data_IF_738708744809
#
_entry.id   IF_738708744809
#
_cell.length_a   1.000
_cell.length_b   1.000
_cell.length_c   1.000
_cell.angle_alpha   90.00
_cell.angle_beta   90.00
_cell.angle_gamma   90.00
#
_symmetry.space_group_name_H-M   'P 1'
#
loop_
_entity.id
_entity.type
_entity.pdbx_description
1 polymer ?
#
# COMPACT_ATOMS: atom_id res chain seq x y z
N UNK A 1 5.70 -2.07 -4.18
CA UNK A 1 5.55 -0.63 -3.87
C UNK A 1 5.22 -0.79 -2.60
N UNK A 2 6.05 -0.62 -1.53
CA UNK A 2 5.84 -1.02 0.25
C UNK A 2 4.55 0.21 0.48
N UNK A 3 3.44 -0.04 1.65
CA UNK A 3 2.71 0.61 2.09
C UNK A 3 2.76 0.53 3.56
N UNK A 4 2.84 1.28 4.21
CA UNK A 4 2.59 0.73 5.90
C UNK A 4 0.89 1.36 6.32
N UNK A 5 0.66 0.36 6.70
CA UNK A 5 -0.89 0.71 7.56
C UNK A 5 -1.35 0.40 9.00
N UNK A 6 -2.13 1.42 9.05
CA UNK A 6 -2.44 1.87 10.16
C UNK A 6 -2.56 3.33 10.73
N UNK A 7 -3.51 3.76 11.60
CA UNK A 7 -3.72 5.31 11.17
C UNK A 7 -2.59 5.97 12.42
N UNK A 8 -2.00 4.69 13.26
CA UNK A 8 -0.39 4.69 14.38
C UNK A 8 0.08 3.59 13.57
N UNK A 9 1.80 4.00 13.80
CA UNK A 9 2.83 2.96 13.99
C UNK A 9 3.12 2.20 15.17
N UNK A 10 2.80 3.09 16.36
CA UNK A 10 3.43 2.98 17.95
C UNK A 10 1.89 1.85 18.62
N UNK A 11 2.78 1.12 19.56
CA UNK A 11 1.78 0.38 20.24
C UNK A 11 1.72 0.46 21.61
N UNK A 12 0.94 -0.04 22.57
CA UNK A 12 1.02 -0.04 23.71
C UNK A 12 2.52 -0.73 24.43
N UNK A 13 3.37 -0.04 25.72
CA UNK A 13 4.41 -0.68 26.15
C UNK A 13 5.88 -0.23 25.58
N UNK A 14 6.19 0.23 24.22
CA UNK A 14 7.29 0.68 23.80
C UNK A 14 7.46 2.21 24.82
N UNK A 15 8.99 2.34 24.46
CA UNK A 15 9.77 2.95 25.13
C UNK A 15 9.22 4.41 24.79
N UNK A 16 9.34 5.63 25.88
CA UNK A 16 8.62 7.14 25.15
C UNK A 16 9.43 7.47 24.16
N UNK A 17 10.73 6.83 23.97
CA UNK A 17 11.34 7.64 22.69
C UNK A 17 11.34 7.22 21.61
N UNK A 18 10.79 5.55 21.43
CA UNK A 18 10.37 5.05 20.17
C UNK A 18 8.10 5.56 20.32
N UNK A 19 7.95 5.76 21.22
CA UNK A 19 6.39 6.50 20.72
C UNK A 19 6.45 8.16 20.37
N UNK A 20 7.55 8.85 20.49
CA UNK A 20 7.82 9.93 20.04
C UNK A 20 7.80 10.00 18.89
N UNK A 21 8.79 9.13 18.50
CA UNK A 21 9.39 8.93 16.57
C UNK A 21 8.33 8.37 16.37
N UNK A 22 7.57 7.60 16.09
CA UNK A 22 6.42 7.08 15.40
C UNK A 22 5.01 8.34 15.82
N UNK A 23 4.78 8.88 16.44
CA UNK A 23 3.97 10.14 16.67
C UNK A 23 4.09 11.15 15.85
N UNK A 24 5.40 11.49 15.79
CA UNK A 24 6.13 12.57 14.95
C UNK A 24 5.99 12.16 13.29
N UNK A 25 6.51 11.01 13.05
CA UNK A 25 6.17 10.38 11.66
C UNK A 25 4.59 10.15 10.73
N UNK A 26 3.89 9.57 12.64
CA UNK A 26 2.44 9.39 11.55
C UNK A 26 1.63 10.74 11.47
N UNK A 27 2.08 12.08 12.21
CA UNK A 27 1.85 13.51 11.99
C UNK A 27 2.43 13.65 10.87
N UNK A 28 3.32 13.78 10.64
CA UNK A 28 4.04 14.13 9.56
C UNK A 28 3.60 13.64 7.83
N UNK A 29 3.04 12.75 8.00
CA UNK A 29 2.72 11.53 6.76
C UNK A 29 1.33 11.36 7.13
N UNK A 30 0.19 10.93 5.70
CA UNK A 30 -0.62 10.10 5.25
C UNK A 30 -0.95 9.33 6.48
N UNK A 31 -0.22 8.69 7.55
CA UNK A 31 -0.95 7.66 8.22
C UNK A 31 -1.96 8.27 8.82
N UNK A 32 -1.82 9.53 10.00
CA UNK A 32 -3.20 9.98 10.60
C UNK A 32 -4.50 10.04 9.99
N UNK A 33 -4.51 11.03 8.73
CA UNK A 33 -5.41 11.42 7.92
C UNK A 33 -5.96 10.07 6.66
N UNK A 34 -4.92 8.96 6.61
CA UNK A 34 -5.88 8.02 6.00
C UNK A 34 -5.84 6.81 6.17
N UNK A 35 -4.73 6.23 7.45
CA UNK A 35 -4.99 5.25 7.68
C UNK A 35 -3.59 4.18 7.46
N UNK A 36 -2.76 4.68 6.16
CA UNK A 36 -2.09 4.35 5.63
C UNK A 36 -0.82 5.47 5.16
N UNK A 37 0.22 4.94 4.88
CA UNK A 37 1.12 5.89 4.27
C UNK A 37 2.44 4.99 3.03
N UNK A 38 2.68 5.42 2.61
CA UNK A 38 3.63 5.27 1.11
C UNK A 38 5.07 5.31 1.98
N UNK A 39 5.82 4.13 1.77
CA UNK A 39 6.79 4.07 2.20
C UNK A 39 8.18 3.88 1.49
N UNK A 40 7.89 3.58 0.05
CA UNK A 40 8.77 3.68 -0.88
C UNK A 40 8.10 2.74 -1.90
N UNK A 41 8.61 2.98 -3.10
CA UNK A 41 8.23 2.22 -4.35
C UNK A 41 9.18 2.27 -5.29
N UNK A 42 9.15 1.12 -6.46
CA UNK A 42 10.31 0.82 -7.45
C UNK A 42 8.93 0.73 -8.62
N UNK A 43 9.07 1.34 -10.08
CA UNK A 43 8.03 1.15 -10.77
C UNK A 43 9.24 1.14 -11.88
N UNK A 44 8.64 0.50 -13.18
CA UNK A 44 8.83 0.43 -14.36
C UNK A 44 8.38 1.16 -15.41
N UNK A 45 9.35 2.15 -16.03
CA UNK A 45 8.97 3.27 -17.05
C UNK A 45 8.99 2.46 -18.46
N UNK A 46 7.83 2.58 -18.82
CA UNK A 46 7.99 1.35 -20.17
C UNK A 46 8.88 1.96 -21.38
N UNK A 47 8.55 3.60 -21.28
CA UNK A 47 8.88 4.41 -22.14
C UNK A 47 10.47 4.62 -22.44
N UNK A 48 11.36 4.90 -21.15
CA UNK A 48 12.62 4.83 -20.54
C UNK A 48 13.35 3.19 -20.64
N UNK A 49 12.53 2.67 -20.45
CA UNK A 49 13.09 0.99 -20.41
C UNK A 49 13.68 0.80 -18.88
N UNK A 50 13.32 1.48 -17.98
CA UNK A 50 14.06 1.68 -16.81
C UNK A 50 13.70 1.80 -15.23
N UNK A 51 13.70 1.24 -14.09
CA UNK A 51 13.17 1.55 -13.12
C UNK A 51 13.72 3.33 -12.46
N UNK A 52 12.34 3.25 -11.92
CA UNK A 52 12.21 4.64 -10.63
C UNK A 52 12.07 3.85 -9.66
N UNK A 53 12.97 4.43 -8.79
CA UNK A 53 13.03 4.00 -7.03
C UNK A 53 12.51 5.60 -6.56
N UNK A 54 11.78 6.06 -5.97
CA UNK A 54 11.17 7.18 -4.80
C UNK A 54 11.96 6.83 -3.34
N UNK A 55 12.89 7.29 -3.12
CA UNK A 55 13.09 7.71 -1.64
C UNK A 55 12.13 7.71 -0.68
N UNK A 56 12.50 6.76 0.32
CA UNK A 56 11.63 7.08 1.66
C UNK A 56 11.16 8.80 1.94
N UNK A 57 12.39 9.56 1.53
CA UNK A 57 12.63 10.85 2.58
C UNK A 57 11.93 11.44 1.10
N UNK A 58 11.06 11.17 0.10
CA UNK A 58 10.12 11.98 -0.97
C UNK A 58 9.02 11.78 -0.49
N UNK A 59 8.91 10.39 -0.41
CA UNK A 59 7.54 9.81 0.14
C UNK A 59 7.00 10.02 1.32
N UNK A 60 7.57 10.63 2.16
CA UNK A 60 7.36 10.88 3.66
C UNK A 60 6.54 12.65 3.70
N UNK A 61 7.02 13.46 2.65
CA UNK A 61 5.92 14.24 2.72
C UNK A 61 4.76 14.21 1.79
N UNK A 62 4.72 13.03 1.22
CA UNK A 62 2.77 13.32 0.50
C UNK A 62 1.84 13.18 1.59
N UNK A 63 0.89 14.06 0.84
CA UNK A 63 -0.45 14.32 1.07
C UNK A 63 -1.14 13.56 0.45
N UNK A 64 -2.50 13.62 1.07
CA UNK A 64 -3.73 13.26 0.37
C UNK A 64 -3.56 12.37 -1.69
N UNK A 65 -3.77 13.88 -2.17
CA UNK A 65 -3.71 13.83 -3.50
C UNK A 65 -2.34 13.12 -4.28
N UNK A 66 -0.91 13.05 -3.25
CA UNK A 66 -0.08 12.39 -3.97
C UNK A 66 -0.13 10.73 -3.76
N UNK A 67 -0.82 10.92 -2.31
CA UNK A 67 -1.03 9.01 -2.04
C UNK A 67 -2.07 8.89 -3.34
N UNK A 68 -3.16 9.08 -3.62
CA UNK A 68 -3.76 8.91 -4.73
C UNK A 68 -3.01 8.80 -6.22
N UNK A 69 -2.02 9.65 -6.70
CA UNK A 69 -1.69 10.05 -7.53
C UNK A 69 -0.62 8.75 -7.88
N UNK A 70 0.44 8.42 -6.58
CA UNK A 70 1.26 7.27 -6.65
C UNK A 70 0.84 6.04 -7.06
N UNK A 71 -0.85 5.78 -6.25
CA UNK A 71 -1.44 4.83 -6.95
C UNK A 71 -2.05 4.90 -8.42
N UNK A 72 -2.20 5.58 -8.88
CA UNK A 72 -2.38 5.74 -10.10
C UNK A 72 -0.86 5.65 -11.12
N UNK A 73 0.03 5.98 -10.71
CA UNK A 73 1.41 6.09 -11.46
C UNK A 73 1.79 4.76 -11.79
N UNK A 74 1.56 3.97 -10.39
CA UNK A 74 2.04 2.18 -10.13
C UNK A 74 1.80 1.57 -11.25
N UNK A 75 0.20 1.89 -12.07
CA UNK A 75 -0.57 1.11 -13.00
C UNK A 75 -0.58 1.90 -13.94
N UNK A 76 0.35 2.69 -14.14
CA UNK A 76 0.56 3.64 -15.41
C UNK A 76 1.57 2.92 -16.63
N UNK A 77 1.28 3.66 -18.33
CA UNK A 77 2.14 3.06 -19.13
C UNK A 77 2.97 4.12 -19.18
N UNK A 78 2.70 5.58 -18.62
CA UNK A 78 3.40 6.69 -19.42
C UNK A 78 4.44 7.51 -18.70
N UNK A 79 5.66 8.11 -18.70
CA UNK A 79 6.64 8.26 -17.89
C UNK A 79 6.29 9.52 -16.67
N UNK A 80 7.39 9.13 -16.11
CA UNK A 80 6.69 9.76 -14.11
C UNK A 80 7.44 10.96 -14.39
N UNK A 81 7.95 11.32 -15.20
CA UNK A 81 8.31 13.15 -15.75
C UNK A 81 7.57 13.86 -16.34
N UNK A 82 6.54 14.16 -15.46
CA UNK A 82 5.55 15.50 -15.89
C UNK A 82 4.39 15.32 -16.49
N UNK A 83 3.41 14.08 -16.80
CA UNK A 83 2.39 13.24 -17.78
C UNK A 83 1.60 12.87 -16.17
N UNK A 84 0.55 13.86 -16.26
CA UNK A 84 -0.74 13.00 -15.78
C UNK A 84 -0.75 11.20 -16.28
N UNK A 85 -1.12 10.32 -14.55
CA UNK A 85 -0.87 9.05 -15.17
C UNK A 85 -2.15 8.65 -15.22
N UNK A 86 -1.66 7.70 -17.17
CA UNK A 86 -2.96 6.87 -17.45
C UNK A 86 -3.72 6.22 -16.74
N UNK A 87 -3.00 5.60 -15.98
CA UNK A 87 -3.47 4.32 -15.19
C UNK A 87 -3.77 3.10 -16.26
N UNK A 88 -3.20 2.55 -17.26
CA UNK A 88 -3.47 2.17 -18.82
C UNK A 88 -3.52 0.38 -18.15
N UNK A 89 -2.94 -0.02 -16.72
CA UNK A 89 -2.75 -1.24 -15.94
C UNK A 89 -3.75 -1.56 -15.02
N UNK A 90 -4.76 -0.44 -14.78
CA UNK A 90 -5.28 -0.33 -13.09
C UNK A 90 -6.49 -1.75 -13.79
N UNK A 91 -6.88 -1.92 -14.53
CA UNK A 91 -7.93 -3.13 -14.95
C UNK A 91 -7.07 -4.68 -14.65
N UNK A 92 -5.83 -5.02 -14.97
CA UNK A 92 -5.29 -5.88 -15.12
C UNK A 92 -4.43 -6.44 -14.12
N UNK A 93 -3.95 -5.02 -13.25
CA UNK A 93 -3.34 -5.22 -12.15
C UNK A 93 -4.10 -5.34 -10.85
N UNK A 94 -4.62 -4.14 -11.08
CA UNK A 94 -5.80 -3.92 -9.72
C UNK A 94 -7.33 -4.78 -9.72
N UNK A 95 -7.75 -4.83 -11.09
CA UNK A 95 -8.84 -5.75 -11.20
C UNK A 95 -8.93 -7.10 -11.14
N UNK A 96 -9.92 -8.14 -11.71
CA UNK A 96 -9.82 -9.07 -12.12
C UNK A 96 -9.90 -9.97 -10.90
N UNK A 97 -10.58 -11.42 -10.62
CA UNK A 97 -10.60 -12.00 -9.51
C UNK A 97 -9.69 -12.81 -8.65
N UNK A 98 -7.77 -12.25 -9.38
CA UNK A 98 -6.69 -12.41 -8.71
C UNK A 98 -5.90 -11.49 -8.36
N UNK A 99 -6.60 -9.97 -8.95
CA UNK A 99 -6.04 -8.59 -8.70
C UNK A 99 -5.89 -8.32 -7.49
N UNK A 100 -5.35 -7.16 -7.06
CA UNK A 100 -4.69 -6.63 -6.02
C UNK A 100 -6.11 -6.07 -4.84
N UNK A 101 -7.00 -5.93 -5.75
CA UNK A 101 -8.51 -5.87 -4.80
C UNK A 101 -9.19 -6.77 -4.41
N UNK A 102 -8.67 -7.85 -5.13
CA UNK A 102 -9.40 -9.30 -4.75
C UNK A 102 -8.89 -9.74 -3.26
N UNK A 103 -7.31 -10.17 -3.23
CA UNK A 103 -6.61 -9.77 -2.32
C UNK A 103 -6.42 -9.09 -1.13
N UNK A 104 -6.61 -7.84 -1.24
CA UNK A 104 -6.78 -6.92 -0.31
C UNK A 104 -8.32 -7.09 0.27
N UNK A 105 -9.23 -7.45 -0.02
CA UNK A 105 -10.48 -8.57 0.72
C UNK A 105 -10.65 -9.15 0.98
N UNK A 106 -9.96 -10.60 0.05
CA UNK A 106 -9.66 -11.56 1.45
C UNK A 106 -8.48 -11.47 2.54
N UNK A 107 -8.03 -10.71 2.04
CA UNK A 107 -7.55 -10.07 3.44
C UNK A 107 -7.87 -9.39 4.40
N UNK A 108 -8.84 -7.96 4.74
CA UNK A 108 -9.59 -7.98 5.36
C UNK A 108 -10.53 -8.66 5.60
N UNK A 109 -10.65 -9.24 5.33
CA UNK A 109 -12.38 -10.52 5.62
C UNK A 109 -11.57 -11.35 6.59
N UNK A 110 -9.99 -11.56 6.46
CA UNK A 110 -9.05 -12.14 7.49
C UNK A 110 -9.26 -11.23 8.98
N UNK A 111 -8.98 -9.72 8.57
CA UNK A 111 -8.57 -9.08 9.63
C UNK A 111 -10.12 -8.63 10.65
N UNK A 112 -10.77 -8.82 9.58
CA UNK A 112 -12.22 -8.55 10.07
C UNK A 112 -12.24 -9.47 11.72
N UNK A 113 -12.37 -11.09 11.78
CA UNK A 113 -12.40 -11.86 12.31
C UNK A 113 -11.22 -12.45 13.53
N UNK A 114 -9.93 -12.36 12.68
CA UNK A 114 -8.71 -12.55 13.61
C UNK A 114 -8.73 -11.74 14.78
N UNK A 115 -8.20 -12.55 15.89
CA UNK A 115 -7.63 -12.09 17.46
C UNK A 115 -6.32 -12.43 17.89
N UNK A 116 -5.92 -12.85 16.91
CA UNK A 116 -4.10 -13.73 16.99
C UNK A 116 -3.70 -12.57 17.19
N UNK A 117 -3.54 -12.06 16.60
CA UNK A 117 -2.00 -10.83 16.31
C UNK A 117 -2.70 -9.51 16.09
N UNK A 118 -1.72 -8.42 16.44
CA UNK A 118 -2.25 -6.76 16.13
C UNK A 118 -0.49 -6.35 15.29
N UNK A 119 -0.49 -6.73 14.07
CA UNK A 119 0.10 -6.14 13.31
C UNK A 119 0.72 -4.46 13.55
N UNK A 120 1.20 -3.72 14.68
CA UNK A 120 2.31 -2.23 14.39
C UNK A 120 3.43 -2.14 13.71
N UNK A 121 2.96 -1.54 13.20
CA UNK A 121 4.05 -0.95 11.83
C UNK A 121 4.59 -1.63 10.44
N UNK A 122 3.18 -2.37 10.86
CA UNK A 122 3.52 -3.47 9.39
C UNK A 122 3.61 -3.10 7.94
N UNK A 123 3.43 -3.36 7.19
CA UNK A 123 3.40 -3.21 5.77
C UNK A 123 2.89 -3.91 4.47
N UNK A 124 1.61 -3.67 3.66
CA UNK A 124 1.19 -4.10 2.74
C UNK A 124 2.27 -3.87 1.57
N UNK A 125 3.11 -4.93 0.58
CA UNK A 125 3.92 -4.87 -0.03
C UNK A 125 2.95 -5.69 -1.46
N UNK A 126 3.26 -4.66 -2.26
CA UNK A 126 2.36 -5.19 -4.01
C UNK A 126 3.64 -4.91 -4.84
N UNK A 127 3.15 -5.91 -5.82
CA UNK A 127 4.38 -6.48 -7.17
C UNK A 127 3.39 -6.92 -8.47
N UNK A 128 3.81 -6.30 -9.70
CA UNK A 128 3.34 -7.63 -10.65
C UNK A 128 4.39 -7.64 -11.71
N UNK A 129 3.89 -8.11 -12.45
CA UNK A 129 5.05 -8.71 -13.48
C UNK A 129 4.79 -7.70 -15.06
N UNK A 130 5.97 -7.14 -15.04
CA UNK A 130 5.56 -5.99 -16.56
C UNK A 130 5.34 -6.71 -17.95
N UNK A 131 6.89 -7.97 -18.10
CA UNK A 131 6.50 -8.37 -19.12
C UNK A 131 5.36 -9.19 -19.77
N UNK A 132 4.65 -9.87 -18.55
CA UNK A 132 2.96 -10.53 -18.89
C UNK A 132 2.21 -9.40 -19.15
N UNK A 133 2.02 -8.13 -18.44
CA UNK A 133 1.14 -7.30 -19.33
C UNK A 133 0.93 -7.27 -20.66
N UNK A 134 2.39 -6.72 -21.17
CA UNK A 134 2.95 -6.12 -22.86
C UNK A 134 2.11 -7.37 -23.39
N UNK A 135 2.73 -8.82 -23.02
CA UNK A 135 2.84 -9.76 -23.89
C UNK A 135 1.23 -10.20 -23.98
N UNK A 136 0.53 -9.89 -23.44
CA UNK A 136 -1.26 -10.13 -23.38
C UNK A 136 -1.26 -11.69 -22.99
N UNK A 137 -0.82 -12.29 -22.25
CA UNK A 137 -0.45 -13.86 -21.89
C UNK A 137 -1.73 -13.83 -21.11
N UNK A 138 -1.67 -15.27 -21.73
CA UNK A 138 -2.82 -16.15 -20.96
C UNK A 138 -3.04 -15.40 -18.84
N UNK A 139 -1.92 -15.15 -18.33
CA UNK A 139 -1.57 -15.20 -17.10
C UNK A 139 -1.76 -14.03 -16.52
N UNK A 140 -1.94 -13.06 -16.97
CA UNK A 140 -2.02 -11.47 -16.45
C UNK A 140 -0.94 -10.75 -15.85
N UNK A 141 -1.17 -9.87 -15.17
CA UNK A 141 -0.14 -9.13 -14.51
C UNK A 141 0.80 -9.62 -13.40
N UNK A 142 0.18 -11.03 -12.92
CA UNK A 142 0.08 -11.95 -12.20
C UNK A 142 0.54 -10.86 -10.51
N UNK A 143 0.21 -9.86 -10.42
CA UNK A 143 -0.27 -8.97 -9.49
C UNK A 143 -0.16 -9.86 -7.98
N UNK A 144 0.66 -9.39 -6.97
CA UNK A 144 0.29 -9.79 -5.59
C UNK A 144 0.41 -9.09 -4.52
N UNK A 145 -0.17 -9.44 -3.34
CA UNK A 145 -0.14 -8.88 -2.26
C UNK A 145 0.73 -9.74 -0.88
N UNK A 146 1.30 -8.70 -0.78
CA UNK A 146 2.11 -9.87 0.68
C UNK A 146 1.94 -8.65 1.69
N UNK A 147 1.87 -9.02 3.10
CA UNK A 147 2.56 -8.67 4.79
C UNK A 147 3.89 -8.46 4.48
N UNK A 148 4.53 -7.45 5.37
CA UNK A 148 5.83 -7.32 5.38
C UNK A 148 6.01 -7.07 6.88
N UNK A 149 7.36 -6.36 7.26
CA UNK A 149 7.63 -5.87 8.17
C UNK A 149 6.84 -6.34 9.98
N UNK A 150 7.03 -7.39 10.18
CA UNK A 150 6.22 -8.14 11.73
C UNK A 150 7.04 -7.99 12.86
N UNK A 151 8.55 -7.10 12.88
CA UNK A 151 9.42 -6.99 13.65
C UNK A 151 8.26 -6.40 15.46
N UNK A 152 6.84 -5.80 15.15
CA UNK A 152 6.18 -5.13 15.94
C UNK A 152 4.79 -5.82 16.01
N UNK A 153 4.92 -7.22 15.85
CA UNK A 153 3.06 -8.01 15.81
C UNK A 153 3.84 -8.77 17.05
N UNK A 154 2.15 -8.28 17.72
CA UNK A 154 1.74 -8.31 19.34
C UNK A 154 0.75 -9.52 19.24
N UNK A 155 0.18 -10.40 20.44
CA UNK A 155 -0.38 -11.00 20.15
C UNK A 155 -1.78 -10.17 21.07
N UNK A 156 -2.60 -10.51 19.55
CA UNK A 156 -4.01 -9.66 19.69
C UNK A 156 -4.91 -9.96 21.19
N UNK A 157 -4.86 -10.87 22.02
CA UNK A 157 -5.25 -10.90 23.44
C UNK A 157 -6.72 -11.15 22.87
N UNK A 158 -7.47 -11.97 21.66
CA UNK A 158 -8.71 -12.04 21.24
C UNK A 158 -9.46 -10.50 21.08
N UNK A 159 -8.96 -9.49 20.64
CA UNK A 159 -9.42 -8.76 20.23
C UNK A 159 -8.91 -8.11 18.70
N UNK A 160 -9.56 -7.43 17.79
CA UNK A 160 -9.01 -7.47 16.73
C UNK A 160 -8.47 -5.93 16.07
N UNK A 161 -7.37 -6.09 15.28
CA UNK A 161 -6.38 -4.75 14.90
C UNK A 161 -7.29 -3.99 14.62
N UNK A 162 -7.95 -3.12 15.03
CA UNK A 162 -8.60 -2.20 14.43
C UNK A 162 -8.27 -1.20 13.54
N UNK A 163 -6.99 -1.26 14.45
CA UNK A 163 -5.87 0.17 13.30
C UNK A 163 -5.64 -0.52 12.31
N UNK A 164 -5.40 -1.66 12.07
CA UNK A 164 -4.41 -1.97 10.73
C UNK A 164 -6.31 -2.20 9.87
N UNK A 165 -6.83 -3.18 10.26
CA UNK A 165 -8.30 -2.95 9.35
C UNK A 165 -9.20 -1.57 9.11
N UNK A 166 -9.13 -0.44 10.07
CA UNK A 166 -9.24 1.10 9.49
C UNK A 166 -8.08 1.33 8.32
N UNK A 167 -7.02 1.00 8.59
CA UNK A 167 -6.07 1.32 7.66
C UNK A 167 -6.21 0.71 6.16
N UNK A 168 -6.45 -0.27 6.36
CA UNK A 168 -6.56 -1.34 4.96
C UNK A 168 -7.46 -1.21 4.27
N UNK A 169 -9.21 -0.79 5.02
CA UNK A 169 -10.35 -0.47 4.47
C UNK A 169 -10.12 0.91 3.22
N UNK A 170 -9.46 1.90 4.34
CA UNK A 170 -9.00 2.99 3.99
C UNK A 170 -8.47 3.18 2.26
N UNK A 171 -7.48 2.11 2.42
CA UNK A 171 -6.79 1.83 1.38
C UNK A 171 -7.76 1.09 0.14
N UNK A 172 -8.14 -0.02 0.38
CA UNK A 172 -8.75 -0.60 -0.65
C UNK A 172 -9.55 0.59 -0.88
N UNK A 173 -10.25 1.70 -0.60
CA UNK A 173 -11.31 2.59 -0.96
C UNK A 173 -10.43 3.10 -2.30
N UNK A 174 -9.08 3.87 -1.98
CA UNK A 174 -8.66 4.47 -2.44
C UNK A 174 -8.00 3.44 -4.50
N UNK A 175 -7.81 1.96 -4.07
CA UNK A 175 -7.65 1.33 -5.12
C UNK A 175 -8.88 0.83 -5.99
N UNK A 176 -10.28 1.14 -5.36
CA UNK A 176 -11.72 0.90 -5.52
C UNK A 176 -11.77 2.30 -6.76
N UNK A 177 -11.43 3.52 -6.32
CA UNK A 177 -11.57 4.90 -6.89
C UNK A 177 -10.92 4.79 -8.45
N UNK A 178 -9.93 4.34 -8.49
CA UNK A 178 -8.68 4.17 -9.34
C UNK A 178 -10.07 3.34 -10.46
N UNK A 179 -10.39 1.86 -10.21
CA UNK A 179 -10.60 1.02 -11.03
C UNK A 179 -12.11 1.53 -11.45
N UNK A 180 -12.90 2.84 -10.49
CA UNK A 180 -14.10 3.37 -11.15
C UNK A 180 -13.74 4.27 -11.91
N UNK A 181 -12.69 5.05 -12.09
CA UNK A 181 -12.19 6.51 -12.25
C UNK A 181 -12.15 6.46 -14.25
#
# INVERSE_FOLDING_TARGET
MDVKIGSRTWYPGVSEQYFNQCLKNDRETTSVSLGFRHAGFKIFDHQESRFWIVEYKVVHGYKVDDARLVLRKFVSSNSLADSIPDSAFASEVYGGSSGILAQLLELKAWFETQTLYHFSSCSVYMFYENESILMKGRDGARAQVKLVDFTHVLDGNGVVDHNFLGGLSSFIKFIQDILES
#
